data_IF_432684335350
#
_entry.id   IF_432684335350
#
_cell.length_a   1.000
_cell.length_b   1.000
_cell.length_c   1.000
_cell.angle_alpha   90.00
_cell.angle_beta   90.00
_cell.angle_gamma   90.00
#
_symmetry.space_group_name_H-M   'P 1'
#
loop_
_entity.id
_entity.type
_entity.pdbx_description
1 polymer ?
#
# COMPACT_ATOMS: atom_id res chain seq x y z
N UNK A 1 8.59 -11.45 -15.87
CA UNK A 1 9.42 -11.19 -14.51
C UNK A 1 8.12 -10.24 -13.40
N UNK A 2 8.51 -10.28 -12.13
CA UNK A 2 7.50 -9.48 -11.48
C UNK A 2 7.85 -8.73 -10.46
N UNK A 3 8.07 -7.05 -10.63
CA UNK A 3 8.53 -6.63 -10.30
C UNK A 3 7.23 -5.82 -8.78
N UNK A 4 7.82 -5.31 -7.92
CA UNK A 4 6.92 -4.34 -7.04
C UNK A 4 7.86 -3.28 -6.23
N UNK A 5 6.47 -2.52 -6.02
CA UNK A 5 7.11 -1.21 -5.47
C UNK A 5 6.09 -0.21 -4.57
N UNK A 6 6.89 0.73 -3.97
CA UNK A 6 5.56 1.67 -3.21
C UNK A 6 5.34 2.78 -4.54
N UNK A 7 4.30 3.26 -4.33
CA UNK A 7 3.84 3.99 -5.48
C UNK A 7 4.03 5.40 -4.99
N UNK A 8 4.57 6.25 -5.13
CA UNK A 8 5.27 7.92 -4.48
C UNK A 8 4.68 9.18 -5.19
N UNK A 9 4.33 10.00 -4.55
CA UNK A 9 4.30 11.12 -5.46
C UNK A 9 6.30 11.58 -5.53
N UNK A 10 6.14 12.36 -6.85
CA UNK A 10 7.59 12.94 -7.52
C UNK A 10 7.48 14.19 -6.38
N UNK A 11 6.33 15.14 -6.47
CA UNK A 11 6.95 15.86 -5.36
C UNK A 11 5.37 15.94 -4.64
N UNK A 12 5.77 15.59 -3.14
CA UNK A 12 4.55 15.43 -1.73
C UNK A 12 4.25 17.26 -1.48
N UNK A 13 4.55 18.14 -2.19
CA UNK A 13 3.89 19.42 -1.87
C UNK A 13 3.02 19.86 -2.45
N UNK A 14 2.34 19.06 -3.95
CA UNK A 14 1.15 19.20 -4.31
C UNK A 14 -0.10 18.55 -3.70
N UNK A 15 -0.84 18.90 -4.37
CA UNK A 15 -1.94 17.80 -3.77
C UNK A 15 -2.30 17.19 -4.21
N UNK A 16 -2.56 15.40 -2.98
CA UNK A 16 -3.03 14.61 -3.34
C UNK A 16 -3.41 13.70 -4.66
N UNK A 17 -4.26 14.07 -5.01
CA UNK A 17 -5.13 13.74 -5.55
C UNK A 17 -4.57 14.30 -7.17
N UNK A 18 -4.16 15.43 -7.59
CA UNK A 18 -2.76 16.19 -8.25
C UNK A 18 -1.88 14.80 -8.86
N UNK A 19 -1.37 15.30 -7.82
CA UNK A 19 0.10 13.84 -7.60
C UNK A 19 -0.69 12.27 -7.88
N UNK A 20 -1.61 12.31 -7.42
CA UNK A 20 -2.16 10.69 -8.16
C UNK A 20 -1.79 10.75 -9.86
N UNK A 21 -2.54 11.80 -10.27
CA UNK A 21 -3.00 11.72 -11.70
C UNK A 21 -1.33 11.81 -12.34
N UNK A 22 -0.26 12.47 -11.92
CA UNK A 22 0.52 12.18 -12.15
C UNK A 22 1.32 10.68 -12.64
N UNK A 23 1.07 10.21 -11.38
CA UNK A 23 1.03 8.67 -11.12
C UNK A 23 0.62 7.93 -12.21
N UNK A 24 -1.00 8.18 -12.18
CA UNK A 24 -1.41 7.25 -13.00
C UNK A 24 -0.63 7.61 -14.45
N UNK A 25 -0.45 8.88 -15.23
CA UNK A 25 0.11 8.60 -16.55
C UNK A 25 1.13 8.40 -16.42
N UNK A 26 2.18 8.32 -15.48
CA UNK A 26 3.41 7.61 -15.89
C UNK A 26 3.62 5.55 -15.94
N UNK A 27 2.32 5.24 -15.02
CA UNK A 27 1.89 3.93 -14.89
C UNK A 27 1.28 3.33 -16.18
N UNK A 28 0.07 4.26 -17.24
CA UNK A 28 -0.12 4.02 -18.02
C UNK A 28 1.22 3.89 -19.18
N UNK A 29 1.70 4.40 -19.12
CA UNK A 29 2.81 4.49 -20.46
C UNK A 29 3.78 2.84 -19.83
N UNK A 30 4.14 3.10 -18.78
CA UNK A 30 4.97 1.38 -18.25
C UNK A 30 4.14 0.48 -18.40
N UNK A 31 2.37 0.58 -18.30
CA UNK A 31 1.82 -0.38 -18.20
C UNK A 31 1.79 -1.58 -19.65
N UNK A 32 2.34 -0.48 -20.71
CA UNK A 32 2.40 -0.84 -22.11
C UNK A 32 3.98 -1.76 -22.15
N UNK A 33 4.83 -0.98 -22.00
CA UNK A 33 5.95 -1.89 -21.61
C UNK A 33 5.69 -2.85 -21.39
N UNK A 34 5.48 -3.28 -19.86
CA UNK A 34 5.34 -4.03 -19.02
C UNK A 34 4.91 -5.59 -20.05
N UNK A 35 3.61 -5.08 -20.58
CA UNK A 35 2.92 -5.85 -21.06
C UNK A 35 3.83 -6.68 -22.39
N UNK A 36 4.31 -5.68 -23.26
CA UNK A 36 5.02 -6.10 -24.11
C UNK A 36 6.24 -6.91 -24.19
N UNK A 37 6.88 -6.99 -22.80
CA UNK A 37 7.65 -8.08 -22.25
C UNK A 37 7.64 -9.00 -21.35
N UNK A 38 6.03 -9.10 -21.22
CA UNK A 38 5.49 -10.48 -20.57
C UNK A 38 6.35 -10.11 -18.76
N UNK A 39 6.22 -9.11 -18.91
CA UNK A 39 6.82 -8.55 -17.07
C UNK A 39 5.07 -7.93 -16.48
N UNK A 40 5.40 -7.80 -15.24
CA UNK A 40 4.37 -7.38 -13.93
C UNK A 40 4.28 -6.31 -12.99
N UNK A 41 3.90 -6.09 -12.96
CA UNK A 41 4.38 -4.67 -12.08
C UNK A 41 2.79 -5.07 -10.39
N UNK A 42 3.70 -4.96 -9.65
CA UNK A 42 2.75 -5.30 -8.44
C UNK A 42 2.88 -4.21 -7.59
N UNK A 43 1.83 -3.56 -6.72
CA UNK A 43 1.50 -2.65 -6.22
C UNK A 43 1.74 -2.92 -4.70
N UNK A 44 2.94 -2.33 -3.99
CA UNK A 44 3.08 -2.58 -2.64
C UNK A 44 1.93 -1.64 -1.77
N UNK A 45 1.16 -1.93 -1.09
CA UNK A 45 0.07 -1.05 -0.84
C UNK A 45 0.79 -0.17 1.11
N UNK A 46 1.75 -0.35 0.58
CA UNK A 46 2.24 0.06 1.96
C UNK A 46 2.43 0.99 2.40
N UNK A 47 1.31 1.71 3.38
CA UNK A 47 0.46 2.95 3.78
C UNK A 47 1.82 4.22 4.49
N UNK A 48 3.08 4.36 4.21
CA UNK A 48 3.95 4.94 4.62
C UNK A 48 3.56 6.56 4.11
N UNK A 49 4.05 7.54 4.71
CA UNK A 49 3.95 9.18 4.24
C UNK A 49 4.29 9.20 3.14
N UNK A 50 3.29 9.79 2.93
CA UNK A 50 3.16 10.30 0.75
C UNK A 50 2.32 9.10 -0.18
N UNK A 51 2.30 7.56 0.39
CA UNK A 51 2.18 6.58 -0.41
C UNK A 51 0.64 7.06 -0.96
N UNK A 52 0.88 6.70 -2.68
CA UNK A 52 -0.71 7.26 -3.31
C UNK A 52 -1.51 5.87 -3.81
N UNK A 53 -0.91 4.75 -3.40
CA UNK A 53 -1.68 3.65 -3.68
C UNK A 53 -1.87 2.66 -2.86
N UNK A 54 -2.50 2.54 -1.32
CA UNK A 54 -2.63 1.89 -0.12
C UNK A 54 -3.87 1.54 0.18
N UNK A 55 -4.62 2.27 -0.55
CA UNK A 55 -6.53 2.15 -0.01
C UNK A 55 -7.24 1.23 -1.13
N UNK A 56 -8.15 0.97 -0.67
CA UNK A 56 -9.00 -0.18 -1.71
C UNK A 56 -9.83 0.82 -2.67
N UNK A 57 -9.93 2.22 -2.02
CA UNK A 57 -10.48 3.69 -3.01
C UNK A 57 -9.61 3.40 -4.21
N UNK A 58 -7.71 4.17 -3.54
CA UNK A 58 -6.60 4.05 -4.92
C UNK A 58 -6.12 2.85 -5.51
N UNK A 59 -7.11 1.57 -4.89
CA UNK A 59 -6.72 0.20 -5.99
C UNK A 59 -7.40 0.64 -6.99
N UNK A 60 -8.98 0.57 -6.50
CA UNK A 60 -10.14 1.13 -7.26
C UNK A 60 -9.96 1.73 -8.62
N UNK A 61 -9.70 3.25 -8.06
CA UNK A 61 -9.25 3.98 -9.25
C UNK A 61 -7.66 4.05 -10.10
N UNK A 62 -6.80 3.24 -9.40
CA UNK A 62 -5.56 3.17 -10.39
C UNK A 62 -5.82 2.20 -11.04
N UNK A 63 -6.77 0.89 -11.01
CA UNK A 63 -7.21 0.02 -12.03
C UNK A 63 -8.21 0.16 -12.95
N UNK A 64 -8.69 1.30 -12.18
CA UNK A 64 -9.76 1.86 -13.59
C UNK A 64 -8.98 2.93 -14.54
N UNK A 65 -7.85 3.66 -14.30
CA UNK A 65 -7.44 4.26 -14.75
C UNK A 65 -6.63 3.69 -15.69
N UNK A 66 -5.90 2.32 -15.37
CA UNK A 66 -4.85 1.55 -15.48
C UNK A 66 -5.48 0.24 -16.20
N UNK A 67 -6.79 0.15 -16.63
CA UNK A 67 -7.01 -0.86 -17.20
C UNK A 67 -6.21 -2.43 -17.56
N UNK A 68 -4.74 -2.39 -17.48
CA UNK A 68 -3.76 -3.24 -17.13
C UNK A 68 -4.06 -4.37 -17.06
N UNK A 69 -3.88 -6.16 -17.11
CA UNK A 69 -3.37 -6.95 -16.51
C UNK A 69 -2.08 -7.25 -15.86
N UNK A 70 -0.78 -6.28 -16.77
CA UNK A 70 0.13 -6.54 -16.24
C UNK A 70 0.16 -5.11 -14.94
N UNK A 71 -0.30 -4.51 -14.59
CA UNK A 71 -0.96 -3.97 -13.29
C UNK A 71 -1.64 -4.95 -11.89
N UNK A 72 -0.95 -5.12 -10.86
CA UNK A 72 -1.65 -6.24 -9.75
C UNK A 72 -1.45 -5.73 -8.41
N UNK A 73 -1.50 -6.50 -7.47
CA UNK A 73 -1.41 -6.22 -6.31
C UNK A 73 0.08 -7.23 -5.47
N UNK A 74 0.90 -6.45 -4.76
CA UNK A 74 1.19 -7.15 -3.86
C UNK A 74 0.55 -7.20 -2.56
N UNK A 75 -0.61 -8.21 -2.02
CA UNK A 75 -0.45 -8.92 -1.19
C UNK A 75 0.06 -8.97 0.27
N UNK A 76 -0.09 -7.57 1.30
CA UNK A 76 0.05 -7.60 1.82
C UNK A 76 -0.88 -7.39 3.73
N UNK A 77 -0.80 -8.53 4.42
CA UNK A 77 -1.92 -7.84 4.94
C UNK A 77 -1.73 -7.22 6.19
N UNK A 78 -0.47 -7.21 6.73
CA UNK A 78 -0.08 -6.51 8.18
C UNK A 78 -0.19 -4.72 7.32
N UNK A 79 -0.10 -4.44 6.06
CA UNK A 79 -0.22 -2.91 5.46
C UNK A 79 -1.93 -2.35 5.90
N UNK A 80 -3.02 -3.74 5.65
CA UNK A 80 -4.40 -3.32 5.44
C UNK A 80 -4.83 -3.05 7.27
N UNK A 81 -4.36 -4.25 7.81
CA UNK A 81 -4.43 -3.93 8.84
C UNK A 81 -4.11 -2.98 10.23
N UNK A 82 -2.86 -2.31 10.00
CA UNK A 82 -2.51 -0.66 10.37
C UNK A 82 -3.09 0.27 10.26
N UNK A 83 -3.73 0.01 8.95
CA UNK A 83 -5.24 1.41 8.67
C UNK A 83 -6.77 0.84 9.34
N UNK A 84 -7.14 -0.16 9.84
CA UNK A 84 -8.14 -1.15 10.19
C UNK A 84 -8.57 -1.14 8.79
N UNK A 85 -8.43 -1.86 7.91
CA UNK A 85 -9.08 -2.49 6.76
C UNK A 85 -8.70 -3.61 6.60
N UNK A 86 -10.32 -4.46 6.53
CA UNK A 86 -10.80 -5.82 6.82
C UNK A 86 -9.57 -6.50 5.56
N UNK A 87 -8.76 -7.63 6.03
CA UNK A 87 -7.70 -7.64 4.69
C UNK A 87 -8.42 -9.04 3.96
N UNK A 88 -9.17 -9.40 4.80
CA UNK A 88 -10.10 -10.67 3.79
C UNK A 88 -11.05 -10.37 3.18
N UNK A 89 -11.82 -9.35 3.19
CA UNK A 89 -12.81 -7.69 2.54
C UNK A 89 -11.96 -7.68 0.83
N UNK A 90 -10.36 -6.92 1.57
CA UNK A 90 -9.91 -6.46 0.50
C UNK A 90 -9.42 -7.59 -0.12
N UNK A 91 -8.93 -8.70 0.17
CA UNK A 91 -8.69 -9.91 -0.59
C UNK A 91 -9.60 -10.51 -1.62
N UNK A 92 -10.90 -10.50 -0.66
CA UNK A 92 -12.27 -10.90 -2.08
C UNK A 92 -12.36 -10.44 -3.19
N UNK A 93 -12.10 -8.39 -2.34
CA UNK A 93 -12.23 -7.47 -3.68
C UNK A 93 -11.55 -8.01 -4.99
N UNK A 94 -9.70 -7.84 -4.78
CA UNK A 94 -8.66 -7.52 -5.60
C UNK A 94 -8.12 -8.84 -6.15
N UNK A 95 -8.33 -10.45 -5.54
CA UNK A 95 -7.57 -11.43 -5.55
C UNK A 95 -7.53 -11.82 -7.22
N UNK A 96 -8.41 -11.82 -8.43
CA UNK A 96 -7.98 -11.50 -9.35
C UNK A 96 -6.97 -10.58 -9.63
N UNK A 97 -6.21 -10.19 -9.38
CA UNK A 97 -5.30 -9.12 -9.49
C UNK A 97 -3.63 -8.97 -8.38
N UNK A 98 -4.51 -10.54 -7.29
CA UNK A 98 -3.07 -10.59 -6.81
C UNK A 98 -1.91 -11.73 -7.74
N UNK A 99 -1.06 -10.78 -7.60
CA UNK A 99 0.36 -11.46 -8.19
C UNK A 99 1.37 -11.83 -7.68
N UNK A 100 1.55 -11.24 -6.34
CA UNK A 100 2.45 -11.25 -4.97
C UNK A 100 2.17 -11.29 -3.73
N UNK A 101 2.59 -12.10 -3.17
CA UNK A 101 2.49 -11.90 -1.22
C UNK A 101 2.97 -11.96 -0.98
N UNK A 102 2.80 -11.17 0.24
CA UNK A 102 4.24 -10.80 1.64
C UNK A 102 3.18 -11.37 2.74
N UNK A 103 3.81 -12.85 3.29
CA UNK A 103 2.93 -13.40 4.42
C UNK A 103 3.62 -12.51 5.48
N UNK A 104 3.02 -11.13 6.20
CA UNK A 104 3.11 -10.24 6.89
C UNK A 104 2.11 -10.23 7.74
N UNK A 105 2.37 -9.97 9.09
CA UNK A 105 1.09 -9.54 10.10
C UNK A 105 1.18 -8.51 11.32
N UNK A 106 0.02 -7.62 11.55
CA UNK A 106 0.45 -6.62 12.28
C UNK A 106 -0.47 -6.85 14.10
N UNK A 107 -0.01 -7.01 14.61
CA UNK A 107 -0.50 -6.56 15.88
C UNK A 107 -1.08 -5.22 16.07
N UNK A 108 -2.62 -4.69 16.32
CA UNK A 108 -2.66 -3.55 17.10
C UNK A 108 -2.82 -3.99 18.92
N UNK A 109 -2.12 -2.72 19.26
CA UNK A 109 -1.35 -2.58 20.68
C UNK A 109 -2.89 -2.18 21.39
N UNK A 110 -3.82 -2.94 22.08
CA UNK A 110 -5.04 -2.20 22.80
C UNK A 110 -4.48 -1.07 23.43
N UNK A 111 -3.76 -1.17 24.45
CA UNK A 111 -3.52 -0.36 25.69
C UNK A 111 -2.33 0.83 24.93
N UNK A 112 -1.75 0.59 23.84
CA UNK A 112 -1.19 1.91 23.02
C UNK A 112 -2.23 2.73 22.34
N UNK A 113 -2.80 2.01 21.63
CA UNK A 113 -4.05 2.82 20.72
C UNK A 113 -4.70 3.97 22.24
N UNK A 114 -5.22 3.22 23.44
CA UNK A 114 -5.50 3.96 24.53
C UNK A 114 -5.01 5.56 25.22
N UNK A 115 -3.41 5.17 24.86
CA UNK A 115 -2.40 6.07 25.52
C UNK A 115 -1.94 7.13 24.69
N UNK A 116 -1.70 6.71 23.31
CA UNK A 116 -1.56 7.40 22.07
C UNK A 116 -2.33 7.86 20.98
N UNK A 117 -3.26 7.22 20.68
CA UNK A 117 -4.26 7.45 19.45
C UNK A 117 -3.33 6.59 18.04
N UNK A 118 -3.96 6.97 16.94
CA UNK A 118 -3.30 6.33 15.89
C UNK A 118 -3.23 7.35 14.33
N UNK A 119 -3.45 8.78 15.41
CA UNK A 119 -3.25 9.86 13.71
C UNK A 119 -2.42 10.93 14.39
N UNK A 120 -1.75 10.69 15.45
CA UNK A 120 -0.49 11.46 15.67
C UNK A 120 1.11 10.94 16.41
N UNK A 121 1.62 11.12 15.73
CA UNK A 121 2.91 11.01 16.77
C UNK A 121 2.92 10.65 18.14
N UNK A 122 3.26 9.60 18.68
CA UNK A 122 3.67 9.81 20.41
C UNK A 122 4.75 11.11 20.81
N UNK A 123 4.34 11.39 22.09
CA UNK A 123 5.55 12.54 22.23
C UNK A 123 6.78 11.96 22.78
N UNK A 124 6.30 11.27 23.80
CA UNK A 124 7.15 10.85 24.64
C UNK A 124 8.11 9.25 24.64
N UNK A 125 6.88 8.33 23.73
CA UNK A 125 7.71 6.88 23.92
C UNK A 125 8.94 7.12 22.39
N UNK A 126 9.82 6.21 23.22
CA UNK A 126 11.21 5.46 21.97
C UNK A 126 10.61 4.77 20.59
N UNK A 127 10.58 5.52 19.32
CA UNK A 127 10.61 4.76 18.50
C UNK A 127 11.04 3.36 18.26
N UNK A 128 10.35 2.48 17.74
CA UNK A 128 11.19 1.15 17.61
C UNK A 128 11.63 1.04 15.91
N UNK A 129 12.48 -0.22 15.78
CA UNK A 129 13.17 0.25 14.63
C UNK A 129 12.02 -0.44 13.43
N UNK A 130 11.26 -1.31 13.72
CA UNK A 130 9.85 -2.01 12.92
C UNK A 130 8.79 -1.93 13.68
N UNK A 131 7.80 -0.55 13.44
CA UNK A 131 6.23 -0.71 14.05
C UNK A 131 6.14 0.30 13.93
N UNK A 132 5.07 0.52 14.75
CA UNK A 132 4.75 1.80 15.49
C UNK A 132 4.63 1.63 16.70
N UNK A 133 3.92 3.04 17.61
CA UNK A 133 3.87 3.54 18.91
C UNK A 133 2.24 2.57 18.99
N UNK A 134 1.41 1.87 18.43
CA UNK A 134 -0.07 1.48 18.65
C UNK A 134 0.25 0.42 17.70
N UNK A 135 1.37 -0.53 17.23
CA UNK A 135 0.77 -1.32 16.57
C UNK A 135 2.76 -2.23 16.30
N UNK A 136 3.13 -3.65 16.18
CA UNK A 136 3.70 -3.76 15.66
C UNK A 136 3.76 -5.19 14.29
N UNK A 137 4.60 -5.72 13.81
CA UNK A 137 4.78 -7.04 13.21
C UNK A 137 4.96 -8.19 13.98
N UNK A 138 3.69 -9.21 13.62
CA UNK A 138 4.19 -10.41 14.33
C UNK A 138 4.51 -11.63 13.38
N UNK A 139 4.91 -11.20 12.30
CA UNK A 139 5.73 -12.20 11.83
C UNK A 139 6.96 -11.36 10.86
N UNK A 140 8.20 -11.58 10.82
CA UNK A 140 9.55 -10.51 10.28
C UNK A 140 8.72 -11.29 8.95
N UNK A 141 9.22 -9.85 7.30
CA UNK A 141 9.26 -10.62 6.30
C UNK A 141 10.47 -9.35 6.02
#
# INVERSE_FOLDING_TARGET
>A
MTYFGVMMPEDPSLPRAETFGYMVESWRELAKVMEANNARYVIEGWPGPGALCCTPETYRAFFEAVPSPAMGVNYDPSHLLRMGINPVRFLKEFVGRVYHVHGKDTEILADNVYEYGTEQPATFVKAKPFGGYAWRYTIPG
#
